data_IF_171594695956
#
_entry.id   IF_171594695956
#
_cell.length_a   1.000
_cell.length_b   1.000
_cell.length_c   1.000
_cell.angle_alpha   90.00
_cell.angle_beta   90.00
_cell.angle_gamma   90.00
#
_symmetry.space_group_name_H-M   'P 1'
#
loop_
_entity.id
_entity.type
_entity.pdbx_description
1 polymer ?
#
# COMPACT_ATOMS: atom_id res chain seq x y z
N UNK A 1 -14.56 -10.56 19.36
CA UNK A 1 -13.62 -11.83 19.63
C UNK A 1 -12.64 -10.58 20.13
N UNK A 2 -12.12 -11.10 21.14
CA UNK A 2 -11.36 -10.48 21.56
C UNK A 2 -9.94 -10.53 21.47
N UNK A 3 -9.44 -9.69 20.27
CA UNK A 3 -8.36 -10.34 19.67
C UNK A 3 -6.98 -9.09 20.33
N UNK A 4 -6.28 -10.24 21.33
CA UNK A 4 -5.14 -9.77 21.80
C UNK A 4 -4.09 -9.01 20.83
N UNK A 5 -3.87 -7.46 20.72
CA UNK A 5 -3.06 -6.84 20.27
C UNK A 5 -1.56 -6.57 20.34
N UNK A 6 -1.06 -6.68 19.96
CA UNK A 6 0.58 -6.16 20.51
C UNK A 6 0.48 -5.05 20.00
N UNK A 7 0.95 -3.84 20.91
CA UNK A 7 0.88 -2.31 20.84
C UNK A 7 2.15 -1.60 21.08
N UNK A 8 2.53 -0.78 19.92
CA UNK A 8 3.37 0.30 20.81
C UNK A 8 2.64 1.71 20.79
N UNK A 9 3.26 1.93 22.10
CA UNK A 9 3.15 3.38 22.80
C UNK A 9 4.39 4.43 22.85
N UNK A 10 3.91 5.74 21.98
CA UNK A 10 4.97 6.85 22.49
C UNK A 10 4.33 8.12 22.85
N UNK A 11 5.04 8.35 23.82
CA UNK A 11 4.90 9.94 24.92
C UNK A 11 6.13 10.34 25.39
N UNK A 12 6.41 11.64 24.79
CA UNK A 12 7.86 11.97 25.74
C UNK A 12 7.15 12.13 27.28
N UNK A 13 5.78 12.28 27.50
CA UNK A 13 5.72 12.33 29.47
C UNK A 13 6.04 10.76 29.66
N UNK A 14 6.60 10.66 30.64
CA UNK A 14 6.75 9.52 31.80
C UNK A 14 5.44 8.61 31.52
N UNK A 15 5.29 9.60 32.92
CA UNK A 15 3.50 9.10 33.83
C UNK A 15 2.50 9.16 32.48
N UNK A 16 2.17 9.34 31.14
CA UNK A 16 1.53 8.67 29.91
C UNK A 16 1.56 7.42 29.81
N UNK A 17 3.18 7.45 29.38
CA UNK A 17 3.72 6.10 28.95
C UNK A 17 3.04 4.62 30.18
N UNK A 18 3.68 5.29 31.57
CA UNK A 18 3.66 4.14 32.69
C UNK A 18 1.78 3.93 32.77
N UNK A 19 1.24 4.93 32.31
CA UNK A 19 -0.14 4.62 32.25
C UNK A 19 -1.10 3.78 31.02
N UNK A 20 -0.26 3.77 30.09
CA UNK A 20 -0.55 3.47 29.30
C UNK A 20 -0.17 1.77 29.16
N UNK A 21 0.97 1.55 29.71
CA UNK A 21 1.49 0.52 29.92
C UNK A 21 0.86 -0.28 31.09
N UNK A 22 0.13 -0.06 32.25
CA UNK A 22 -0.55 -0.14 33.29
C UNK A 22 -2.12 -0.76 32.53
N UNK A 23 -2.65 0.36 32.22
CA UNK A 23 -4.00 0.11 31.26
C UNK A 23 -4.13 -1.04 30.17
N UNK A 24 -3.88 -1.26 29.19
CA UNK A 24 -3.53 -2.05 27.85
C UNK A 24 -3.85 -3.46 28.28
N UNK A 25 -3.01 -3.84 28.97
CA UNK A 25 -2.66 -4.90 29.57
C UNK A 25 -4.46 -5.74 30.27
N UNK A 26 -4.90 -4.69 30.95
CA UNK A 26 -6.34 -4.66 31.18
C UNK A 26 -7.26 -4.96 30.71
N UNK A 27 -7.05 -4.99 28.99
CA UNK A 27 -7.76 -5.35 28.05
C UNK A 27 -7.15 -6.26 27.26
N UNK A 28 -6.64 -7.20 27.86
CA UNK A 28 -6.12 -8.51 26.81
C UNK A 28 -4.99 -8.22 26.16
N UNK A 29 -4.91 -6.37 25.92
CA UNK A 29 -4.03 -6.21 24.77
C UNK A 29 -1.46 -6.42 25.55
N UNK A 30 -0.73 -6.21 24.51
CA UNK A 30 0.27 -6.81 24.74
C UNK A 30 1.25 -5.46 24.78
N UNK A 31 1.69 -4.58 25.49
CA UNK A 31 2.74 -3.57 24.97
C UNK A 31 3.89 -4.27 24.35
N UNK A 32 4.23 -3.81 23.53
CA UNK A 32 5.56 -4.72 22.65
C UNK A 32 6.51 -3.35 22.53
N UNK A 33 6.40 -2.05 22.59
CA UNK A 33 7.51 -1.34 22.56
C UNK A 33 7.01 0.01 23.35
N UNK A 34 7.45 0.70 24.09
CA UNK A 34 7.39 1.77 24.48
C UNK A 34 8.20 2.72 23.95
N UNK A 35 8.22 4.13 23.51
CA UNK A 35 9.26 5.15 23.20
C UNK A 35 8.56 6.39 24.06
N UNK A 36 9.66 7.25 23.65
CA UNK A 36 9.67 8.43 24.22
C UNK A 36 10.25 9.23 23.50
N UNK A 37 10.10 9.33 21.60
CA UNK A 37 10.64 10.02 21.10
C UNK A 37 10.05 9.47 19.45
N UNK A 38 9.71 10.16 18.49
CA UNK A 38 8.87 9.59 17.21
C UNK A 38 10.08 8.54 16.73
N UNK A 39 11.43 9.08 16.75
CA UNK A 39 12.17 8.71 15.74
C UNK A 39 12.66 6.97 16.56
N UNK A 40 12.45 6.97 17.66
CA UNK A 40 12.86 5.93 18.53
C UNK A 40 11.61 4.87 18.46
N UNK A 41 10.11 5.27 18.18
CA UNK A 41 9.18 4.57 17.49
C UNK A 41 9.56 4.09 16.64
N UNK A 42 9.96 4.49 15.36
CA UNK A 42 9.84 4.36 14.15
C UNK A 42 10.72 3.06 14.49
N UNK A 43 12.01 2.76 15.04
CA UNK A 43 13.22 2.11 15.31
C UNK A 43 12.21 0.62 16.08
N UNK A 44 11.53 0.88 17.12
CA UNK A 44 10.93 -0.23 17.91
C UNK A 44 10.15 -0.91 17.00
N UNK A 45 8.86 -0.15 16.23
CA UNK A 45 7.95 -0.41 15.69
C UNK A 45 8.56 -1.40 14.43
N UNK A 46 9.60 -1.42 13.77
CA UNK A 46 10.84 -2.00 12.90
C UNK A 46 11.22 -3.23 13.04
N UNK A 47 11.29 -3.28 14.68
CA UNK A 47 12.16 -4.69 15.23
C UNK A 47 10.83 -5.32 15.70
N UNK A 48 9.91 -4.90 16.53
CA UNK A 48 8.48 -5.67 17.29
C UNK A 48 7.05 -5.91 16.61
N UNK A 49 7.42 -5.24 15.30
CA UNK A 49 6.33 -4.91 14.28
C UNK A 49 4.97 -5.48 14.57
N UNK A 50 4.57 -4.11 15.81
CA UNK A 50 3.31 -4.35 16.49
C UNK A 50 2.10 -4.27 15.63
N UNK A 51 0.88 -4.36 16.48
CA UNK A 51 -0.45 -4.38 15.40
C UNK A 51 -1.12 -3.08 15.50
N UNK A 52 -0.73 -2.44 16.50
CA UNK A 52 -1.52 -1.06 16.39
C UNK A 52 -0.47 0.11 17.20
N UNK A 53 -0.39 1.30 16.62
CA UNK A 53 0.89 2.24 17.54
C UNK A 53 -0.67 3.08 18.23
N UNK A 54 0.11 3.40 19.34
CA UNK A 54 -1.14 4.71 20.19
C UNK A 54 0.53 5.90 20.24
N UNK A 55 0.21 6.97 19.65
CA UNK A 55 1.70 7.90 20.28
C UNK A 55 0.79 9.35 20.26
N UNK A 56 1.40 9.89 21.20
CA UNK A 56 1.34 11.24 21.53
C UNK A 56 1.81 12.30 20.05
N UNK A 57 0.75 13.14 19.62
CA UNK A 57 1.33 13.90 18.33
C UNK A 57 2.82 14.92 18.62
N UNK A 58 2.69 15.67 19.88
CA UNK A 58 3.95 16.17 20.19
C UNK A 58 4.93 15.55 21.04
N UNK A 59 5.80 15.13 20.33
CA UNK A 59 7.54 14.66 20.57
C UNK A 59 8.63 15.46 20.25
N UNK A 60 9.72 14.89 21.11
CA UNK A 60 10.95 15.80 21.05
C UNK A 60 11.77 14.74 19.33
N UNK A 61 12.58 15.39 18.42
CA UNK A 61 13.11 15.08 18.03
C UNK A 61 12.05 14.78 16.19
N UNK A 62 10.96 14.39 16.72
CA UNK A 62 10.03 13.78 15.63
C UNK A 62 8.89 13.62 16.16
N UNK A 63 7.83 14.47 15.22
CA UNK A 63 6.19 14.25 15.89
C UNK A 63 5.31 13.01 15.60
N UNK A 64 4.49 12.67 16.31
CA UNK A 64 4.08 11.41 15.82
C UNK A 64 3.68 11.11 14.76
N UNK A 65 3.23 12.56 13.92
CA UNK A 65 2.42 12.50 12.53
C UNK A 65 3.84 11.56 11.86
N UNK A 66 4.63 12.56 11.73
CA UNK A 66 6.17 11.92 11.18
C UNK A 66 6.39 10.74 11.21
N UNK A 67 6.64 10.02 12.34
CA UNK A 67 6.89 8.71 12.62
C UNK A 67 5.38 7.77 12.33
N UNK A 68 4.23 7.99 12.84
CA UNK A 68 3.32 7.36 12.26
C UNK A 68 3.69 6.83 10.53
N UNK A 69 3.54 8.39 9.27
CA UNK A 69 3.63 8.12 8.21
C UNK A 69 4.95 7.61 7.81
N UNK A 70 5.97 7.70 8.80
CA UNK A 70 7.62 6.75 8.29
C UNK A 70 7.24 5.30 8.51
N UNK A 71 6.88 5.20 9.56
CA UNK A 71 6.55 3.42 9.93
C UNK A 71 5.38 3.05 8.98
N UNK A 72 4.28 3.81 8.22
CA UNK A 72 3.32 3.23 7.70
C UNK A 72 3.92 3.35 5.69
N UNK A 73 5.24 3.96 5.39
CA UNK A 73 5.65 3.59 4.41
C UNK A 73 6.36 2.17 4.51
N UNK A 74 7.01 1.89 5.57
CA UNK A 74 7.94 0.23 5.54
C UNK A 74 6.67 -0.36 5.74
N UNK A 75 5.17 -0.62 6.71
CA UNK A 75 4.37 -1.44 6.79
C UNK A 75 3.17 -0.35 7.46
N UNK A 76 1.69 -0.96 6.18
CA UNK A 76 0.61 -0.68 7.07
C UNK A 76 0.14 -0.92 8.12
N UNK A 77 -0.02 0.11 9.29
CA UNK A 77 -0.08 0.08 10.78
C UNK A 77 -1.86 0.86 11.39
N UNK A 78 -2.91 0.32 11.65
CA UNK A 78 -3.49 1.64 12.42
C UNK A 78 -2.62 2.37 13.37
N UNK A 79 -2.91 3.90 13.27
CA UNK A 79 -2.49 4.62 14.60
C UNK A 79 -3.77 5.33 14.93
N UNK A 80 -3.17 5.50 15.98
CA UNK A 80 -4.30 6.00 17.27
C UNK A 80 -3.35 7.29 17.43
N UNK A 81 -3.55 8.67 16.81
CA UNK A 81 -2.99 10.00 17.71
C UNK A 81 -3.74 10.27 19.17
N UNK A 82 -2.89 10.55 20.22
CA UNK A 82 -2.98 11.10 21.42
C UNK A 82 -2.76 12.68 21.53
N UNK A 83 -3.66 13.60 21.40
CA UNK A 83 -3.60 15.11 21.45
C UNK A 83 -3.88 15.96 23.02
N UNK A 84 -3.21 17.06 22.64
CA UNK A 84 -4.09 18.08 23.71
C UNK A 84 -5.28 18.76 22.93
N UNK A 85 -5.93 19.49 23.84
CA UNK A 85 -7.12 19.73 23.21
C UNK A 85 -7.23 20.91 22.68
N UNK A 86 -6.00 21.82 22.36
CA UNK A 86 -5.98 22.73 21.24
C UNK A 86 -4.97 22.67 19.89
N UNK A 87 -5.05 20.93 19.59
CA UNK A 87 -4.01 20.66 18.25
C UNK A 87 -4.87 20.65 16.75
N UNK A 88 -5.97 21.18 17.06
CA UNK A 88 -6.78 21.61 15.64
C UNK A 88 -5.89 21.70 14.64
N UNK A 89 -4.78 22.36 14.33
CA UNK A 89 -4.27 22.23 13.39
C UNK A 89 -3.12 21.41 12.79
N UNK A 90 -2.96 20.40 13.55
CA UNK A 90 -2.18 19.15 13.53
C UNK A 90 -3.38 18.05 13.07
N UNK A 91 -4.53 17.97 13.37
CA UNK A 91 -5.33 17.77 13.18
C UNK A 91 -5.73 17.77 11.62
N UNK A 92 -5.31 18.57 10.90
CA UNK A 92 -5.69 18.78 9.67
C UNK A 92 -4.55 17.80 8.47
N UNK A 93 -2.97 18.15 9.44
CA UNK A 93 -2.18 17.16 8.62
C UNK A 93 -1.85 15.85 8.74
N UNK A 94 -2.66 15.62 9.37
CA UNK A 94 -3.18 13.93 10.09
C UNK A 94 -4.61 13.62 8.98
N UNK A 95 -4.26 14.10 7.92
CA UNK A 95 -5.14 13.24 7.04
C UNK A 95 -4.60 11.77 5.83
N UNK A 96 -3.58 11.49 7.17
CA UNK A 96 -2.91 9.98 6.23
C UNK A 96 -3.85 9.02 6.33
N UNK A 97 -3.62 8.23 5.67
CA UNK A 97 -5.09 7.02 5.65
C UNK A 97 -4.79 5.97 6.40
N UNK A 98 -3.62 6.55 7.51
CA UNK A 98 -3.34 5.17 8.83
C UNK A 98 -3.87 5.68 10.21
N UNK A 99 -3.96 6.63 9.71
CA UNK A 99 -4.37 7.67 11.17
C UNK A 99 -6.17 7.43 11.64
N UNK A 100 -6.48 6.52 12.19
CA UNK A 100 -7.91 5.88 12.12
C UNK A 100 -8.60 6.18 13.67
N UNK A 101 -8.07 7.38 14.12
CA UNK A 101 -8.89 7.59 15.83
C UNK A 101 -7.28 8.30 16.06
N UNK A 102 -8.47 9.17 17.37
CA UNK A 102 -7.73 10.26 18.09
C UNK A 102 -8.17 10.15 19.10
N UNK A 103 -7.37 10.53 20.09
CA UNK A 103 -7.45 10.52 22.03
C UNK A 103 -7.47 11.91 22.39
N UNK A 104 -7.89 12.83 23.19
CA UNK A 104 -7.75 13.55 23.85
C UNK A 104 -7.44 13.72 25.51
N UNK A 105 -5.98 14.47 25.62
CA UNK A 105 -5.57 14.44 26.98
C UNK A 105 -6.65 14.97 27.74
N UNK A 106 -6.75 14.84 29.06
CA UNK A 106 -6.47 13.40 29.84
C UNK A 106 -7.25 12.48 29.22
N UNK A 107 -6.21 11.20 28.56
CA UNK A 107 -6.92 9.77 28.63
C UNK A 107 -7.95 9.03 29.71
N UNK A 108 -9.29 8.90 28.83
CA UNK A 108 -9.81 8.36 30.57
C UNK A 108 -9.80 7.01 29.83
N UNK A 109 -9.91 5.59 30.84
CA UNK A 109 -10.01 4.57 30.41
C UNK A 109 -11.25 3.61 29.61
N UNK A 110 -12.22 4.57 29.76
CA UNK A 110 -13.49 4.38 29.04
C UNK A 110 -13.33 4.59 27.34
N UNK A 111 -12.20 5.65 26.77
CA UNK A 111 -12.30 6.04 25.65
C UNK A 111 -11.01 5.08 24.82
N UNK A 112 -10.04 4.29 25.54
CA UNK A 112 -9.01 3.78 24.86
C UNK A 112 -9.78 2.38 24.40
N UNK A 113 -10.83 1.63 24.77
CA UNK A 113 -10.96 0.56 23.90
C UNK A 113 -12.19 0.72 23.00
N UNK A 114 -13.25 1.68 22.71
CA UNK A 114 -13.91 1.83 21.85
C UNK A 114 -12.29 2.49 20.56
N UNK A 115 -11.76 3.17 20.93
CA UNK A 115 -10.85 4.10 20.47
C UNK A 115 -10.19 2.87 19.14
N UNK A 116 -9.54 1.80 19.76
CA UNK A 116 -8.34 0.50 19.29
C UNK A 116 -9.69 0.13 18.82
N UNK A 117 -11.10 -0.29 19.17
CA UNK A 117 -11.65 -1.48 18.45
C UNK A 117 -12.33 -0.51 17.02
N UNK A 118 -12.24 0.84 17.26
CA UNK A 118 -12.32 1.90 16.05
C UNK A 118 -11.48 1.69 15.25
N UNK A 119 -10.30 1.80 15.34
CA UNK A 119 -8.78 2.07 14.72
C UNK A 119 -8.43 0.62 14.21
N UNK A 120 -8.50 -0.14 14.58
CA UNK A 120 -8.62 -1.84 13.92
C UNK A 120 -9.76 -2.21 13.04
N UNK A 121 -11.01 -1.86 12.86
CA UNK A 121 -12.41 -2.24 12.12
C UNK A 121 -11.87 -1.39 11.15
N UNK A 122 -11.86 -0.01 11.46
CA UNK A 122 -11.30 1.30 10.22
C UNK A 122 -10.23 0.74 9.21
N UNK A 123 -9.49 0.12 9.87
CA UNK A 123 -7.99 -0.41 9.04
C UNK A 123 -7.86 -1.65 8.70
N UNK A 124 -9.25 -2.99 9.11
CA UNK A 124 -9.64 -3.89 8.16
C UNK A 124 -10.30 -3.61 6.83
N UNK A 125 -11.40 -2.80 7.06
CA UNK A 125 -11.92 -2.13 6.13
C UNK A 125 -11.10 -1.52 5.01
N UNK A 126 -10.45 -0.68 5.23
CA UNK A 126 -9.30 0.05 4.11
C UNK A 126 -8.33 -0.96 3.34
N UNK A 127 -8.09 -2.09 4.39
CA UNK A 127 -6.79 -3.12 4.10
C UNK A 127 -8.05 -3.92 2.49
N UNK A 128 -9.38 -4.33 3.10
CA UNK A 128 -9.84 -5.36 2.21
C UNK A 128 -10.47 -4.03 0.41
N UNK A 129 -10.75 -3.37 0.75
CA UNK A 129 -11.08 -2.55 0.00
C UNK A 129 -9.84 -1.66 -1.29
N UNK A 130 -8.04 -1.85 -0.69
CA UNK A 130 -7.05 -1.70 -1.08
C UNK A 130 -6.61 -3.10 -2.19
N UNK A 131 -7.14 -4.12 -1.12
CA UNK A 131 -6.60 -5.30 -1.99
C UNK A 131 -8.21 -5.53 -2.77
N UNK A 132 -9.11 -5.19 -2.77
CA UNK A 132 -9.97 -5.71 -3.90
C UNK A 132 -9.65 -4.27 -4.90
N UNK A 133 -9.36 -3.17 -4.66
CA UNK A 133 -8.59 -2.50 -5.53
C UNK A 133 -7.66 -3.00 -6.56
N UNK A 134 -6.75 -3.76 -6.54
CA UNK A 134 -5.34 -3.93 -6.44
C UNK A 134 -6.03 -4.74 -7.51
N UNK A 135 -6.55 -5.95 -6.74
CA UNK A 135 -7.09 -7.00 -7.37
C UNK A 135 -8.20 -6.64 -9.23
N UNK A 136 -9.05 -6.02 -9.05
CA UNK A 136 -9.55 -5.57 -9.97
C UNK A 136 -8.84 -4.71 -10.95
N UNK A 137 -7.95 -3.86 -10.45
CA UNK A 137 -6.96 -3.40 -11.19
C UNK A 137 -6.06 -4.09 -11.92
N UNK A 138 -5.24 -5.27 -11.76
CA UNK A 138 -4.93 -6.45 -12.47
C UNK A 138 -5.61 -7.65 -13.36
N UNK A 139 -6.54 -7.75 -12.79
CA UNK A 139 -7.87 -8.10 -13.78
C UNK A 139 -7.59 -7.31 -14.71
N UNK A 140 -8.21 -6.16 -15.01
CA UNK A 140 -8.70 -5.22 -16.00
C UNK A 140 -7.08 -5.57 -16.87
N UNK A 141 -5.83 -5.47 -16.68
CA UNK A 141 -4.31 -4.84 -17.32
C UNK A 141 -4.45 -6.99 -17.69
N UNK A 142 -4.79 -7.91 -16.97
CA UNK A 142 -4.79 -8.95 -17.93
C UNK A 142 -6.10 -9.64 -18.64
N UNK A 143 -6.99 -8.97 -18.57
CA UNK A 143 -7.83 -8.57 -19.70
C UNK A 143 -7.22 -7.75 -21.13
N UNK A 144 -6.54 -6.79 -20.83
CA UNK A 144 -5.71 -6.01 -22.11
C UNK A 144 -4.55 -7.09 -22.61
N UNK A 145 -3.93 -7.43 -21.81
CA UNK A 145 -2.80 -8.46 -22.33
C UNK A 145 -3.80 -9.49 -23.13
N UNK A 146 -4.54 -10.30 -22.83
CA UNK A 146 -5.21 -11.30 -23.60
C UNK A 146 -5.45 -11.04 -24.74
N UNK A 147 -6.80 -9.99 -24.83
CA UNK A 147 -6.73 -9.04 -25.99
C UNK A 147 -6.43 -8.91 -27.20
N UNK A 148 -5.07 -8.18 -26.80
CA UNK A 148 -3.71 -7.80 -27.34
C UNK A 148 -3.46 -8.75 -27.76
N UNK A 149 -2.80 -9.78 -27.05
CA UNK A 149 -2.50 -11.55 -27.90
C UNK A 149 -3.31 -11.85 -28.91
N UNK A 150 -4.73 -11.62 -28.27
CA UNK A 150 -5.58 -12.15 -29.66
C UNK A 150 -5.59 -11.70 -30.43
N UNK A 151 -5.77 -10.33 -30.65
CA UNK A 151 -5.53 -9.43 -31.96
C UNK A 151 -4.38 -9.99 -32.63
N UNK A 152 -3.47 -9.99 -31.99
CA UNK A 152 -2.36 -10.58 -32.97
C UNK A 152 -2.33 -12.01 -33.28
N UNK A 153 -2.49 -12.68 -32.59
CA UNK A 153 -3.20 -13.83 -33.28
C UNK A 153 -4.17 -13.82 -34.72
N UNK A 154 -5.19 -13.01 -34.59
CA UNK A 154 -5.80 -12.91 -35.78
C UNK A 154 -4.94 -12.53 -37.09
N UNK A 155 -4.15 -11.18 -36.59
CA UNK A 155 -3.48 -10.94 -37.75
C UNK A 155 -2.66 -11.84 -37.96
N UNK A 156 -1.55 -12.26 -37.44
CA UNK A 156 -0.42 -13.10 -38.14
C UNK A 156 -0.99 -14.48 -38.25
N UNK A 157 -1.74 -14.86 -37.37
CA UNK A 157 -2.15 -16.49 -38.30
C UNK A 157 -3.73 -16.08 -38.68
N UNK A 158 -4.30 -14.93 -39.62
CA UNK A 158 -5.78 -15.58 -40.12
C UNK A 158 -6.90 -15.97 -39.62
N UNK A 159 -6.78 -16.16 -38.17
CA UNK A 159 -7.79 -16.64 -37.12
C UNK A 159 -8.85 -15.91 -36.96
N UNK A 160 -10.32 -16.38 -36.29
CA UNK A 160 -11.17 -15.90 -35.99
C UNK A 160 -10.83 -15.23 -34.21
N UNK A 161 -12.31 -14.75 -33.60
CA UNK A 161 -11.86 -14.75 -32.44
C UNK A 161 -11.76 -15.75 -31.59
N UNK A 162 -12.85 -16.43 -31.66
CA UNK A 162 -13.39 -17.91 -31.10
C UNK A 162 -11.79 -18.65 -31.57
N UNK A 163 -11.11 -18.90 -32.61
CA UNK A 163 -10.33 -19.57 -32.71
C UNK A 163 -8.85 -18.99 -32.12
N UNK A 164 -8.74 -17.81 -31.82
CA UNK A 164 -7.30 -17.18 -31.55
C UNK A 164 -7.74 -17.48 -29.99
N UNK A 165 -8.98 -17.21 -29.59
CA UNK A 165 -9.16 -16.99 -27.71
C UNK A 165 -8.78 -19.12 -27.84
N UNK A 166 -9.11 -20.03 -28.26
CA UNK A 166 -9.10 -20.99 -28.16
C UNK A 166 -7.63 -21.80 -28.21
N UNK A 167 -6.60 -21.19 -29.12
CA UNK A 167 -5.52 -20.91 -29.43
C UNK A 167 -4.49 -20.92 -28.00
N UNK A 168 -4.70 -19.38 -27.64
CA UNK A 168 -4.76 -19.50 -25.89
C UNK A 168 -4.62 -19.98 -24.72
N UNK A 169 -5.55 -20.50 -24.82
CA UNK A 169 -6.61 -21.18 -23.80
C UNK A 169 -5.24 -23.22 -24.02
N UNK A 170 -5.55 -23.35 -25.35
CA UNK A 170 -4.96 -24.62 -25.71
C UNK A 170 -3.28 -24.41 -24.79
N UNK A 171 -2.69 -23.51 -25.51
CA UNK A 171 -1.33 -23.24 -24.91
C UNK A 171 -0.92 -23.07 -23.52
N UNK A 172 -1.99 -22.36 -23.04
CA UNK A 172 -1.97 -22.18 -21.38
C UNK A 172 -2.05 -23.85 -21.10
N UNK A 173 -2.84 -24.54 -21.31
CA UNK A 173 -3.23 -25.98 -20.77
C UNK A 173 -1.81 -26.78 -21.05
N UNK A 174 -1.01 -26.52 -22.15
CA UNK A 174 -0.04 -27.30 -22.65
C UNK A 174 1.42 -27.23 -21.91
N UNK A 175 1.33 -25.61 -21.50
CA UNK A 175 2.38 -25.27 -20.34
C UNK A 175 1.75 -25.27 -19.45
N UNK A 176 0.80 -25.72 -18.32
CA UNK A 176 0.40 -25.26 -17.17
C UNK A 176 0.37 -24.15 -16.80
N UNK A 177 -0.02 -23.25 -17.38
CA UNK A 177 0.58 -22.05 -16.83
C UNK A 177 -1.05 -20.79 -16.97
N UNK A 178 -0.85 -19.93 -16.69
CA UNK A 178 -2.38 -18.98 -16.29
C UNK A 178 -2.55 -18.07 -18.60
N UNK A 179 -3.34 -18.47 -18.14
CA UNK A 179 -3.95 -17.55 -19.93
C UNK A 179 -3.01 -16.17 -20.20
N UNK A 180 -2.98 -15.15 -19.29
CA UNK A 180 -2.22 -14.19 -19.12
C UNK A 180 -0.82 -14.22 -19.40
N UNK A 181 0.02 -15.25 -19.21
CA UNK A 181 1.15 -15.40 -18.90
C UNK A 181 1.84 -15.67 -20.76
N UNK A 182 0.71 -16.67 -21.35
CA UNK A 182 0.68 -17.13 -22.53
C UNK A 182 0.48 -16.05 -23.27
N UNK A 183 -0.65 -15.03 -22.83
CA UNK A 183 -0.64 -14.02 -23.55
C UNK A 183 0.52 -12.75 -23.41
N UNK A 184 1.44 -12.49 -22.71
CA UNK A 184 2.27 -11.60 -22.18
C UNK A 184 3.73 -12.66 -23.28
N UNK A 185 3.87 -13.61 -23.11
CA UNK A 185 4.71 -14.43 -23.54
C UNK A 185 5.08 -13.93 -25.57
N UNK A 186 3.61 -13.97 -25.95
CA UNK A 186 3.17 -14.16 -27.52
C UNK A 186 3.62 -12.55 -27.54
N UNK A 187 2.96 -11.91 -26.99
CA UNK A 187 3.45 -10.18 -27.58
C UNK A 187 4.85 -9.80 -27.18
N UNK A 188 5.56 -10.23 -26.01
CA UNK A 188 7.28 -10.14 -25.59
C UNK A 188 7.45 -10.99 -27.48
N UNK A 189 6.99 -12.12 -27.25
CA UNK A 189 7.98 -12.70 -28.42
C UNK A 189 7.66 -11.71 -29.78
N UNK A 190 6.29 -11.01 -30.17
CA UNK A 190 6.20 -10.01 -31.24
C UNK A 190 6.63 -8.76 -31.41
N UNK A 191 7.28 -8.32 -30.25
CA UNK A 191 8.36 -6.93 -29.93
C UNK A 191 9.58 -7.43 -30.27
N UNK A 192 10.33 -8.76 -30.16
CA UNK A 192 11.35 -9.15 -30.09
C UNK A 192 11.37 -9.46 -32.13
N UNK A 193 10.68 -9.38 -32.85
CA UNK A 193 10.43 -9.55 -34.25
C UNK A 193 10.18 -8.01 -34.80
N UNK A 194 9.39 -7.51 -33.97
CA UNK A 194 9.82 -5.91 -35.07
C UNK A 194 11.13 -5.15 -34.84
N UNK A 195 11.42 -5.12 -36.29
CA UNK A 195 12.28 -4.56 -36.50
C UNK A 195 12.47 -2.86 -35.97
N UNK A 196 13.60 -2.37 -35.73
CA UNK A 196 13.89 -1.80 -35.11
C UNK A 196 14.12 -0.25 -36.20
N UNK A 197 12.88 -0.42 -36.21
CA UNK A 197 12.32 0.96 -37.96
C UNK A 197 12.37 2.14 -37.46
N UNK A 198 12.33 2.93 -36.32
CA UNK A 198 12.62 4.54 -35.90
C UNK A 198 13.61 4.90 -35.93
N UNK A 199 14.52 4.22 -36.17
CA UNK A 199 15.72 5.49 -35.94
C UNK A 199 16.48 5.75 -36.91
N UNK A 200 15.53 5.63 -38.05
CA UNK A 200 16.48 5.51 -39.85
C UNK A 200 15.74 7.04 -40.69
N UNK A 201 15.00 7.75 -40.46
CA UNK A 201 14.08 8.70 -40.76
C UNK A 201 14.46 9.92 -40.32
N UNK A 202 15.33 10.61 -39.62
CA UNK A 202 16.07 11.43 -39.12
C UNK A 202 16.85 11.69 -39.81
N UNK A 203 17.46 11.17 -41.00
CA UNK A 203 18.85 11.37 -41.01
C UNK A 203 18.97 11.63 -42.61
N UNK A 204 17.99 12.46 -43.49
CA UNK A 204 17.92 12.14 -44.84
C UNK A 204 17.82 13.56 -45.09
N UNK A 205 19.24 13.99 -45.65
CA UNK A 205 19.82 15.21 -46.71
C UNK A 205 18.80 15.56 -47.67
N UNK A 206 18.14 16.65 -47.80
CA UNK A 206 17.24 16.94 -48.35
C UNK A 206 18.15 17.86 -49.25
N UNK A 207 17.46 17.30 -50.95
CA UNK A 207 17.78 17.62 -52.06
C UNK A 207 18.16 18.88 -52.10
N UNK A 208 19.81 19.19 -52.62
CA UNK A 208 20.32 20.14 -53.13
C UNK A 208 19.72 20.62 -54.14
N UNK A 209 19.23 21.83 -54.11
CA UNK A 209 18.91 22.85 -55.31
C UNK A 209 20.01 23.38 -56.20
N UNK A 210 20.29 22.74 -57.25
CA UNK A 210 21.69 23.23 -58.16
C UNK A 210 21.17 25.34 -58.75
N UNK A 211 22.36 25.82 -57.99
CA UNK A 211 22.19 27.42 -58.41
C UNK A 211 22.63 27.35 -59.77
N UNK A 212 21.81 27.95 -60.61
CA UNK A 212 22.51 28.81 -62.27
C UNK A 212 22.15 29.61 -62.02
#
# INVERSE_FOLDING_TARGET
MDRHLRIAVADDELDMRDYLQAILPCFGHLVVAVASTGRELVEKCRQERPDLVITDIKMPDMDGIAAASQICKDFPIPVILVSAYHDHDLLERAGEDHILAFLVKPIKQADLEPAIAIATRRFEQFQALRQEAADLRQALENRKLIERAKGLLMKRAGLDENEAFRRLQRLASERNCKLVEVAAMILTAEEAYQPVERARDKNRPGPRHPTG
#
